data_IF_303046179445
#
_entry.id   IF_303046179445
#
_cell.length_a   1.000
_cell.length_b   1.000
_cell.length_c   1.000
_cell.angle_alpha   90.00
_cell.angle_beta   90.00
_cell.angle_gamma   90.00
#
_symmetry.space_group_name_H-M   'P 1'
#
loop_
_entity.id
_entity.type
_entity.pdbx_description
1 polymer ?
#
# COMPACT_ATOMS: atom_id res chain seq x y z
N UNK A 1 29.32 -22.53 13.42
CA UNK A 1 28.63 -23.56 12.75
C UNK A 1 27.52 -24.31 13.65
N UNK A 2 27.81 -24.67 14.61
CA UNK A 2 27.13 -25.47 16.08
C UNK A 2 26.41 -24.46 17.17
N UNK A 3 26.45 -23.02 17.03
CA UNK A 3 25.50 -22.39 17.79
C UNK A 3 24.13 -21.74 17.19
N UNK A 4 24.44 -21.41 15.48
CA UNK A 4 23.14 -20.70 15.12
C UNK A 4 22.37 -21.53 15.04
N UNK A 5 22.54 -23.34 15.05
CA UNK A 5 20.84 -23.83 14.86
C UNK A 5 20.68 -24.36 16.06
N UNK A 6 21.43 -23.92 17.26
CA UNK A 6 20.92 -24.61 18.79
C UNK A 6 19.54 -23.26 19.23
N UNK A 7 20.71 -21.88 18.47
CA UNK A 7 19.33 -21.02 18.78
C UNK A 7 18.18 -20.52 17.82
N UNK A 8 17.62 -21.51 16.94
CA UNK A 8 17.12 -21.60 16.12
C UNK A 8 16.01 -22.32 17.09
N UNK A 9 16.58 -23.76 17.25
CA UNK A 9 15.91 -24.57 17.85
C UNK A 9 14.63 -24.10 19.29
N UNK A 10 15.68 -23.58 20.30
CA UNK A 10 15.10 -23.17 21.16
C UNK A 10 13.96 -22.06 21.04
N UNK A 11 14.15 -20.93 19.93
CA UNK A 11 12.56 -20.07 19.47
C UNK A 11 11.46 -21.39 18.94
N UNK A 12 11.98 -22.18 18.01
CA UNK A 12 11.27 -22.94 17.81
C UNK A 12 10.44 -23.96 18.97
N UNK A 13 11.00 -24.08 19.82
CA UNK A 13 10.27 -24.66 21.29
C UNK A 13 9.05 -23.62 22.01
N UNK A 14 10.27 -22.38 21.65
CA UNK A 14 9.25 -21.01 22.61
C UNK A 14 8.15 -20.81 21.69
N UNK A 15 7.70 -20.87 20.49
CA UNK A 15 6.83 -20.31 19.63
C UNK A 15 5.92 -21.78 19.89
N UNK A 16 6.24 -22.89 20.02
CA UNK A 16 5.60 -24.58 20.44
C UNK A 16 5.19 -23.97 21.45
N UNK A 17 5.49 -23.60 22.34
CA UNK A 17 4.92 -23.73 23.57
C UNK A 17 3.66 -22.76 24.04
N UNK A 18 4.15 -21.49 23.26
CA UNK A 18 3.20 -20.18 23.07
C UNK A 18 1.41 -20.84 22.10
N UNK A 19 1.93 -21.74 20.84
CA UNK A 19 1.16 -22.22 20.58
C UNK A 19 -0.16 -23.34 21.07
N UNK A 20 0.92 -24.18 21.94
CA UNK A 20 0.50 -25.10 23.12
C UNK A 20 -0.91 -24.17 23.65
N UNK A 21 -0.26 -23.45 24.80
CA UNK A 21 -0.84 -22.36 25.94
C UNK A 21 -1.76 -22.39 25.07
N UNK A 22 -1.73 -21.01 24.04
CA UNK A 22 -3.29 -20.99 23.31
C UNK A 22 -4.17 -21.98 22.78
N UNK A 23 -3.70 -22.60 21.84
CA UNK A 23 -4.42 -24.23 21.72
C UNK A 23 -5.47 -24.61 22.62
N UNK A 24 -5.05 -25.31 23.96
CA UNK A 24 -5.82 -25.23 24.83
C UNK A 24 -7.11 -24.74 25.47
N UNK A 25 -6.79 -23.37 24.86
CA UNK A 25 -7.81 -22.30 25.35
C UNK A 25 -9.20 -22.15 23.70
N UNK A 26 -8.84 -22.56 22.80
CA UNK A 26 -9.76 -22.00 21.88
C UNK A 26 -8.94 -22.67 20.71
N UNK A 27 -9.99 -22.36 19.16
CA UNK A 27 -8.60 -22.84 18.00
C UNK A 27 -8.17 -21.34 17.62
N UNK A 28 -6.80 -21.31 17.40
CA UNK A 28 -5.83 -20.82 16.99
C UNK A 28 -5.78 -20.56 15.50
N UNK A 29 -5.79 -19.13 15.08
CA UNK A 29 -5.67 -19.15 13.79
C UNK A 29 -4.36 -17.90 13.70
N UNK A 30 -3.95 -18.38 12.90
CA UNK A 30 -2.25 -17.41 12.22
C UNK A 30 -2.81 -16.88 11.05
N UNK A 31 -3.15 -15.70 11.17
CA UNK A 31 -3.12 -14.49 9.85
C UNK A 31 -2.30 -13.79 9.44
N UNK A 32 -1.28 -13.74 8.10
CA UNK A 32 -0.38 -13.10 7.75
C UNK A 32 -0.92 -11.75 8.13
N UNK A 33 0.15 -10.68 8.43
CA UNK A 33 0.16 -9.34 8.67
C UNK A 33 1.35 -8.58 8.03
N UNK A 34 1.07 -7.53 7.23
CA UNK A 34 2.00 -6.62 6.83
C UNK A 34 2.73 -5.86 7.74
N UNK A 35 3.84 -5.68 8.19
CA UNK A 35 4.40 -4.78 9.09
C UNK A 35 5.62 -4.19 8.25
N UNK A 36 5.39 -3.17 8.15
CA UNK A 36 6.76 -2.17 7.21
C UNK A 36 8.16 -2.51 7.73
N UNK A 37 8.95 -2.77 6.67
CA UNK A 37 10.78 -2.94 7.24
C UNK A 37 10.68 -4.23 7.72
N UNK A 38 9.78 -4.98 8.24
CA UNK A 38 9.77 -6.54 8.84
C UNK A 38 9.36 -7.18 7.49
N UNK A 39 8.17 -7.06 6.96
CA UNK A 39 7.56 -8.21 5.71
C UNK A 39 6.60 -8.76 6.65
N UNK A 40 6.17 -9.83 6.21
CA UNK A 40 5.03 -10.51 6.35
C UNK A 40 5.46 -11.16 7.26
N UNK A 41 4.71 -11.16 8.50
CA UNK A 41 4.72 -11.82 10.00
C UNK A 41 3.23 -12.73 10.43
N UNK A 42 3.45 -13.24 11.12
CA UNK A 42 2.48 -14.12 12.06
C UNK A 42 3.29 -13.60 13.49
N UNK A 43 1.53 -13.74 13.69
CA UNK A 43 1.62 -13.07 15.80
C UNK A 43 1.32 -14.50 16.70
N UNK A 44 2.57 -14.48 17.26
CA UNK A 44 2.11 -16.09 17.78
C UNK A 44 2.90 -15.33 19.50
N UNK A 45 1.89 -15.39 20.68
CA UNK A 45 2.00 -15.08 21.75
C UNK A 45 2.74 -13.00 21.69
N UNK A 46 3.64 -13.11 21.80
CA UNK A 46 4.60 -11.37 21.40
C UNK A 46 5.29 -11.68 20.42
N UNK A 47 5.28 -12.57 20.15
CA UNK A 47 6.33 -12.61 18.88
C UNK A 47 6.14 -12.31 17.29
N UNK A 48 7.02 -11.70 16.86
CA UNK A 48 6.49 -11.13 15.41
C UNK A 48 7.64 -12.63 14.43
N UNK A 49 6.97 -13.49 13.86
CA UNK A 49 7.01 -14.83 13.14
C UNK A 49 6.98 -14.31 11.98
N UNK A 50 8.38 -14.29 11.32
CA UNK A 50 8.52 -14.11 9.49
C UNK A 50 7.94 -15.46 8.58
N UNK A 51 7.37 -15.01 7.63
CA UNK A 51 6.30 -16.43 7.20
C UNK A 51 7.65 -17.64 6.39
N UNK A 52 8.63 -17.31 6.28
CA UNK A 52 10.02 -18.21 6.13
C UNK A 52 10.30 -19.06 7.20
N UNK A 53 9.79 -18.67 8.73
CA UNK A 53 9.99 -19.39 9.87
C UNK A 53 8.97 -20.29 10.44
N UNK A 54 7.57 -20.03 9.93
CA UNK A 54 6.70 -20.95 9.79
C UNK A 54 7.00 -22.37 9.04
N UNK A 55 7.89 -22.61 8.30
CA UNK A 55 7.71 -23.87 7.40
C UNK A 55 7.88 -24.72 7.94
N UNK A 56 8.46 -24.95 9.10
CA UNK A 56 9.23 -26.33 10.08
C UNK A 56 7.92 -26.24 11.15
N UNK A 57 6.92 -25.49 11.50
CA UNK A 57 5.45 -25.92 12.00
C UNK A 57 4.85 -26.39 11.02
N UNK A 58 5.11 -26.24 9.94
CA UNK A 58 4.13 -26.84 9.15
C UNK A 58 4.08 -28.30 8.84
N UNK A 59 5.58 -28.19 8.10
CA UNK A 59 6.28 -29.54 8.10
C UNK A 59 6.22 -31.00 9.31
N UNK A 60 5.86 -30.21 10.89
CA UNK A 60 5.53 -30.79 11.36
C UNK A 60 4.44 -31.60 11.58
N UNK A 61 3.49 -30.81 11.25
CA UNK A 61 2.08 -30.66 10.73
C UNK A 61 1.28 -30.12 12.01
N UNK A 62 2.24 -29.39 12.31
CA UNK A 62 0.95 -28.39 13.51
C UNK A 62 0.52 -26.95 13.03
N UNK A 63 0.59 -26.40 11.77
CA UNK A 63 -0.50 -25.74 11.09
C UNK A 63 -0.98 -26.28 10.11
N UNK A 64 -2.12 -26.21 9.89
CA UNK A 64 -3.23 -26.42 8.23
C UNK A 64 -3.10 -25.05 7.99
N UNK A 65 -3.61 -25.15 6.66
CA UNK A 65 -3.63 -24.46 5.72
C UNK A 65 -5.17 -23.93 5.84
N UNK A 66 -5.66 -23.24 6.09
CA UNK A 66 -7.58 -22.89 6.07
C UNK A 66 -7.89 -22.16 4.72
N UNK A 67 -6.66 -21.13 4.29
CA UNK A 67 -6.83 -19.99 3.29
C UNK A 67 -5.66 -19.20 3.14
N UNK A 68 -5.71 -18.38 2.03
CA UNK A 68 -4.76 -17.64 2.00
C UNK A 68 -5.13 -15.93 1.87
N UNK A 69 -4.31 -15.20 2.21
CA UNK A 69 -3.98 -13.82 2.44
C UNK A 69 -3.17 -13.17 1.11
N UNK A 70 -3.21 -12.60 0.40
CA UNK A 70 -2.34 -11.79 -0.87
C UNK A 70 -2.10 -10.39 -1.08
N UNK A 71 -0.51 -10.27 -1.19
CA UNK A 71 -0.21 -8.99 -0.75
C UNK A 71 0.59 -8.68 -1.83
N UNK A 72 0.62 -7.31 -2.18
CA UNK A 72 1.33 -6.30 -2.99
C UNK A 72 2.83 -6.58 -2.78
N UNK A 73 3.82 -6.91 -3.97
CA UNK A 73 5.51 -7.10 -3.89
C UNK A 73 6.35 -6.18 -5.16
N UNK A 74 7.07 -5.65 -4.80
CA UNK A 74 8.09 -5.22 -5.60
C UNK A 74 8.10 -6.19 -6.73
N UNK A 75 8.33 -5.62 -7.76
CA UNK A 75 8.40 -6.65 -9.13
C UNK A 75 9.75 -6.66 -9.54
N UNK A 76 10.99 -5.90 -8.62
CA UNK A 76 12.25 -6.37 -9.06
C UNK A 76 12.79 -7.33 -7.55
N UNK A 77 12.22 -7.01 -6.40
CA UNK A 77 12.59 -7.40 -5.13
C UNK A 77 11.79 -8.46 -4.40
N UNK A 78 10.61 -8.23 -4.53
CA UNK A 78 9.90 -9.47 -3.89
C UNK A 78 9.09 -8.87 -2.27
N UNK A 79 10.04 -7.32 -2.18
CA UNK A 79 9.55 -6.62 -1.02
C UNK A 79 8.57 -6.32 -0.96
N UNK A 80 7.69 -7.06 0.08
CA UNK A 80 5.89 -6.15 0.62
C UNK A 80 5.81 -4.86 1.10
N UNK A 81 7.08 -4.36 1.79
CA UNK A 81 6.88 -3.01 2.15
C UNK A 81 7.07 -1.86 1.36
N UNK A 82 5.47 -1.61 0.62
CA UNK A 82 5.70 -0.95 -0.27
C UNK A 82 4.79 0.69 -0.04
N UNK A 83 5.31 1.60 0.08
CA UNK A 83 5.04 2.91 0.44
C UNK A 83 4.74 3.76 -1.05
N UNK A 84 3.38 4.25 -0.65
CA UNK A 84 2.66 4.93 -1.99
C UNK A 84 3.06 6.21 -2.28
N UNK A 85 3.76 7.06 -3.09
CA UNK A 85 4.55 7.86 -3.89
C UNK A 85 3.03 9.07 -4.90
N UNK A 86 3.08 10.12 -4.85
CA UNK A 86 1.94 10.87 -5.29
C UNK A 86 3.27 11.69 -6.24
N UNK A 87 2.93 11.44 -7.30
CA UNK A 87 4.29 12.59 -8.34
C UNK A 87 3.40 13.24 -9.25
N UNK A 88 3.88 14.16 -9.26
CA UNK A 88 3.69 15.23 -10.38
C UNK A 88 4.52 14.44 -11.99
N UNK A 89 3.03 14.78 -12.60
CA UNK A 89 3.66 13.71 -13.86
C UNK A 89 4.24 14.07 -15.18
N UNK A 90 4.63 15.90 -14.46
CA UNK A 90 5.19 16.48 -15.65
C UNK A 90 6.30 16.72 -15.11
N UNK A 91 6.93 16.57 -13.49
CA UNK A 91 8.70 17.12 -13.18
C UNK A 91 8.74 16.18 -11.92
N UNK A 92 7.58 15.35 -11.73
CA UNK A 92 8.49 14.46 -10.61
C UNK A 92 8.63 14.29 -9.27
N UNK A 93 7.85 15.79 -8.73
CA UNK A 93 7.51 16.38 -7.63
C UNK A 93 6.52 15.84 -6.54
N UNK A 94 6.85 16.07 -5.42
CA UNK A 94 5.47 15.76 -4.36
C UNK A 94 5.27 16.72 -4.04
N UNK A 95 5.50 17.75 -3.97
CA UNK A 95 4.92 18.77 -3.56
C UNK A 95 3.62 19.15 -4.37
N UNK A 96 2.31 18.55 -4.30
CA UNK A 96 1.41 18.83 -4.35
C UNK A 96 0.38 19.22 -3.69
N UNK A 97 -0.26 20.48 -4.08
CA UNK A 97 -2.14 20.73 -3.77
C UNK A 97 -3.44 20.15 -4.04
N UNK A 98 -3.96 18.88 -3.81
CA UNK A 98 -5.78 18.69 -3.86
C UNK A 98 -6.37 20.29 -4.31
N UNK A 99 -7.41 20.09 -5.39
CA UNK A 99 -7.65 21.66 -5.61
C UNK A 99 -8.97 20.97 -6.64
N UNK A 100 -9.70 21.73 -6.64
CA UNK A 100 -10.99 21.40 -7.60
C UNK A 100 -10.37 22.60 -9.42
N UNK A 101 -10.50 21.63 -9.99
CA UNK A 101 -10.35 22.20 -11.29
C UNK A 101 -11.09 23.01 -12.15
N UNK A 102 -10.86 23.62 -13.23
CA UNK A 102 -11.60 23.98 -14.18
C UNK A 102 -10.86 24.40 -15.29
N UNK A 103 -11.63 24.02 -16.61
CA UNK A 103 -10.57 23.78 -17.61
C UNK A 103 -11.37 24.80 -18.72
N UNK A 104 -10.92 25.67 -19.33
CA UNK A 104 -11.11 26.47 -20.43
C UNK A 104 -10.89 25.91 -21.85
N UNK A 105 -12.08 25.21 -22.66
CA UNK A 105 -11.80 24.46 -23.53
C UNK A 105 -11.76 25.48 -24.62
N UNK A 106 -11.95 26.29 -25.09
CA UNK A 106 -11.39 27.19 -26.37
C UNK A 106 -9.51 27.25 -26.33
N UNK A 107 -9.25 27.63 -25.18
CA UNK A 107 -7.78 27.72 -25.20
C UNK A 107 -6.63 26.42 -24.22
N UNK A 108 -8.06 26.07 -23.81
CA UNK A 108 -7.25 24.26 -23.16
C UNK A 108 -6.61 24.44 -21.99
N UNK A 109 -6.70 25.85 -21.29
CA UNK A 109 -6.22 26.45 -20.03
C UNK A 109 -6.90 25.30 -18.72
N UNK A 110 -6.10 24.34 -17.83
CA UNK A 110 -6.64 23.99 -16.88
C UNK A 110 -5.94 24.35 -15.60
N UNK A 111 -6.63 24.97 -14.51
CA UNK A 111 -6.27 25.79 -13.04
C UNK A 111 -7.04 25.53 -11.82
N UNK A 112 -6.28 25.91 -10.88
CA UNK A 112 -7.56 25.72 -9.44
C UNK A 112 -8.91 26.50 -10.10
N UNK A 113 -10.01 26.27 -9.66
CA UNK A 113 -11.36 27.01 -10.07
C UNK A 113 -10.99 28.75 -9.53
N UNK A 114 -10.43 28.71 -8.02
CA UNK A 114 -10.14 30.01 -7.62
C UNK A 114 -9.36 30.69 -8.13
N UNK A 115 -8.52 30.84 -9.05
CA UNK A 115 -7.60 30.91 -10.48
C UNK A 115 -8.30 32.00 -11.45
N UNK A 116 -9.37 31.47 -11.49
CA UNK A 116 -10.49 32.32 -12.82
C UNK A 116 -11.30 33.07 -11.35
N UNK A 117 -11.33 34.31 -12.14
CA UNK A 117 -11.50 35.96 -11.12
C UNK A 117 -13.04 35.58 -11.71
N UNK A 118 -13.94 35.57 -11.02
CA UNK A 118 -15.20 36.16 -11.07
C UNK A 118 -15.76 37.51 -11.71
N UNK A 119 -16.80 37.64 -12.51
CA UNK A 119 -16.98 38.66 -13.20
C UNK A 119 -18.56 38.87 -13.54
N UNK A 120 -18.86 39.09 -11.86
CA UNK A 120 -20.61 38.94 -11.77
C UNK A 120 -21.35 37.74 -12.31
N UNK A 121 -22.69 37.72 -11.86
CA UNK A 121 -23.87 36.83 -12.99
C UNK A 121 -22.83 36.01 -13.59
N UNK A 122 -22.32 34.58 -12.84
CA UNK A 122 -21.78 33.55 -13.22
C UNK A 122 -20.89 33.39 -14.22
N UNK A 123 -20.18 34.71 -14.76
CA UNK A 123 -19.36 34.76 -15.29
C UNK A 123 -18.01 34.76 -14.86
N UNK A 124 -16.70 33.74 -15.49
CA UNK A 124 -15.16 33.65 -15.20
C UNK A 124 -14.68 34.33 -16.36
N UNK A 125 -13.29 34.43 -15.34
CA UNK A 125 -12.72 35.31 -17.00
C UNK A 125 -11.14 34.48 -16.87
N UNK A 126 -10.54 33.97 -17.74
CA UNK A 126 -9.53 32.60 -17.78
C UNK A 126 -8.41 33.24 -18.11
N UNK A 127 -7.55 32.82 -16.71
CA UNK A 127 -6.15 34.02 -16.44
C UNK A 127 -5.60 33.47 -17.51
N UNK A 128 -5.12 32.76 -18.67
CA UNK A 128 -4.86 32.61 -19.05
C UNK A 128 -4.81 33.50 -20.45
N UNK A 129 -6.09 32.75 -21.10
CA UNK A 129 -6.02 34.11 -22.49
C UNK A 129 -7.01 35.30 -22.25
N UNK A 130 -7.63 35.88 -20.95
CA UNK A 130 -7.91 37.25 -20.88
C UNK A 130 -9.69 36.85 -21.57
N UNK A 131 -10.02 35.76 -22.05
CA UNK A 131 -11.57 35.80 -22.86
C UNK A 131 -12.47 35.25 -21.21
N UNK A 132 -13.61 35.68 -21.52
CA UNK A 132 -14.89 35.79 -20.69
C UNK A 132 -15.64 34.25 -20.86
N UNK A 133 -15.60 33.31 -19.80
CA UNK A 133 -16.09 32.61 -19.90
C UNK A 133 -17.25 31.95 -19.10
N UNK A 134 -18.92 31.92 -19.87
CA UNK A 134 -20.21 31.93 -19.36
C UNK A 134 -20.88 30.68 -19.43
N UNK A 135 -20.83 29.72 -20.38
CA UNK A 135 -21.71 28.05 -20.06
C UNK A 135 -20.72 27.45 -19.74
N UNK A 136 -21.44 26.46 -19.16
CA UNK A 136 -20.83 24.99 -18.38
C UNK A 136 -20.92 23.99 -19.24
N UNK A 137 -19.91 23.43 -20.04
CA UNK A 137 -20.25 22.42 -20.69
C UNK A 137 -19.81 23.19 -22.22
N UNK A 138 -19.78 24.35 -22.39
CA UNK A 138 -19.75 25.05 -23.69
C UNK A 138 -18.21 25.50 -24.27
N UNK A 139 -18.26 26.26 -22.98
CA UNK A 139 -16.95 27.64 -22.84
C UNK A 139 -16.07 26.95 -21.68
N UNK A 140 -16.51 26.21 -20.43
CA UNK A 140 -15.60 25.11 -19.46
C UNK A 140 -16.29 24.01 -19.24
N UNK A 141 -14.68 23.34 -18.55
CA UNK A 141 -15.21 22.10 -17.85
C UNK A 141 -15.36 22.21 -16.38
N UNK A 142 -15.54 21.59 -15.17
CA UNK A 142 -14.90 21.60 -14.25
C UNK A 142 -14.73 19.82 -14.05
N UNK A 143 -13.66 19.15 -14.22
CA UNK A 143 -13.78 17.88 -14.25
C UNK A 143 -13.82 17.15 -12.51
N UNK A 144 -13.56 18.49 -11.81
CA UNK A 144 -13.88 18.12 -10.27
C UNK A 144 -12.43 18.04 -9.75
N UNK A 145 -12.40 17.29 -8.73
CA UNK A 145 -10.96 17.69 -7.46
C UNK A 145 -9.80 17.01 -8.91
N UNK A 146 -8.95 17.54 -8.96
CA UNK A 146 -7.17 17.20 -9.35
C UNK A 146 -6.30 17.81 -8.02
N UNK A 147 -4.93 17.96 -9.05
CA UNK A 147 -3.97 18.37 -8.18
C UNK A 147 -3.24 19.33 -9.35
N UNK A 148 -2.59 20.52 -8.22
CA UNK A 148 -1.50 21.28 -8.45
C UNK A 148 -0.28 21.27 -7.82
N UNK A 149 0.58 20.99 -9.04
CA UNK A 149 2.51 21.30 -8.31
C UNK A 149 3.27 22.70 -8.37
N UNK A 150 3.74 22.30 -6.96
CA UNK A 150 3.85 23.74 -6.23
C UNK A 150 5.84 23.99 -6.94
N UNK A 151 5.88 23.11 -7.26
CA UNK A 151 7.53 23.55 -8.43
C UNK A 151 7.16 23.80 -9.94
N UNK A 152 6.43 23.19 -10.20
CA UNK A 152 6.30 23.56 -11.87
C UNK A 152 5.06 24.20 -12.14
N UNK A 153 4.61 24.51 -11.24
CA UNK A 153 2.82 25.05 -11.65
C UNK A 153 1.53 24.56 -12.30
N UNK A 154 2.16 22.99 -12.48
CA UNK A 154 1.15 22.22 -13.57
C UNK A 154 -0.01 21.87 -12.98
N UNK A 155 -1.62 22.15 -13.60
CA UNK A 155 -2.45 21.43 -12.88
C UNK A 155 -3.09 20.68 -13.80
N UNK A 156 -3.57 19.08 -12.82
CA UNK A 156 -4.05 18.07 -13.48
C UNK A 156 -4.68 17.20 -12.92
N UNK A 157 -5.86 16.60 -13.85
CA UNK A 157 -6.64 15.83 -12.51
C UNK A 157 -5.92 14.64 -11.90
N UNK A 158 -4.77 13.78 -12.80
CA UNK A 158 -4.64 12.11 -12.44
C UNK A 158 -2.99 12.44 -11.98
N UNK A 159 -2.44 12.16 -10.78
CA UNK A 159 -1.67 12.53 -10.75
C UNK A 159 -0.80 11.16 -10.98
N UNK A 160 0.79 10.82 -11.18
CA UNK A 160 1.43 9.60 -11.19
C UNK A 160 1.52 9.05 -9.93
N UNK A 161 1.18 7.85 -9.50
CA UNK A 161 0.81 6.90 -8.21
C UNK A 161 2.34 6.13 -9.02
N UNK A 162 2.75 6.24 -8.03
CA UNK A 162 4.13 5.32 -7.85
C UNK A 162 4.83 4.32 -6.33
N UNK A 163 4.84 3.25 -6.48
CA UNK A 163 5.19 2.46 -5.08
C UNK A 163 6.39 2.29 -5.12
N UNK A 164 7.22 2.45 -3.58
CA UNK A 164 8.45 2.51 -3.53
C UNK A 164 8.60 1.52 -2.31
N UNK A 165 10.00 0.59 -2.99
CA UNK A 165 10.14 -0.37 -1.52
C UNK A 165 11.30 0.24 -0.80
N UNK A 166 11.13 -0.37 0.49
CA UNK A 166 12.27 -0.43 1.27
C UNK A 166 13.70 -0.66 0.45
N UNK A 167 13.86 -0.79 -0.54
CA UNK A 167 15.28 -1.38 -1.14
C UNK A 167 15.13 0.23 -2.45
N UNK A 168 14.53 0.63 -1.67
CA UNK A 168 14.22 2.03 -2.90
C UNK A 168 14.37 1.95 -4.55
N UNK A 169 13.66 0.86 -4.95
CA UNK A 169 13.35 0.59 -6.23
C UNK A 169 11.65 1.22 -6.20
N UNK A 170 11.51 1.87 -7.61
CA UNK A 170 10.22 2.45 -7.50
C UNK A 170 9.62 1.86 -8.62
N UNK A 171 8.09 1.63 -8.62
CA UNK A 171 7.22 0.63 -10.29
C UNK A 171 6.32 1.41 -9.68
N UNK A 172 5.08 1.62 -10.90
CA UNK A 172 3.51 2.18 -11.07
C UNK A 172 2.44 0.91 -10.22
N UNK A 173 1.60 1.33 -9.92
CA UNK A 173 0.54 0.53 -8.92
C UNK A 173 0.16 -0.74 -10.00
N UNK A 174 0.29 -0.52 -11.55
CA UNK A 174 -0.38 -1.40 -12.57
C UNK A 174 0.71 -2.69 -12.86
N UNK A 175 1.69 -2.38 -11.93
CA UNK A 175 3.32 -3.30 -12.75
C UNK A 175 3.45 -4.30 -11.54
N UNK A 176 3.05 -3.99 -10.16
CA UNK A 176 2.61 -4.54 -9.17
C UNK A 176 2.94 -6.14 -9.03
N UNK A 177 3.85 -7.09 -8.37
CA UNK A 177 3.46 -8.50 -8.24
C UNK A 177 2.83 -8.84 -7.03
N UNK A 178 1.92 -10.01 -7.09
CA UNK A 178 1.29 -10.31 -6.23
C UNK A 178 1.91 -11.75 -5.72
N UNK A 179 1.76 -11.67 -3.64
CA UNK A 179 2.33 -12.81 -3.34
C UNK A 179 1.18 -13.21 -2.50
N UNK A 180 1.17 -14.50 -2.41
CA UNK A 180 0.17 -15.26 -1.44
C UNK A 180 0.64 -15.90 -0.25
N UNK A 181 0.21 -15.98 1.06
CA UNK A 181 0.83 -16.24 2.19
C UNK A 181 -0.75 -17.10 3.03
N UNK A 182 -0.25 -18.15 3.23
CA UNK A 182 -1.34 -19.03 4.09
C UNK A 182 -2.04 -18.31 5.25
N UNK A 183 -2.86 -18.57 5.35
CA UNK A 183 -4.02 -18.21 6.89
C UNK A 183 -3.73 -19.84 7.36
N UNK A 184 -3.01 -19.77 8.75
CA UNK A 184 -3.36 -21.60 9.27
C UNK A 184 -3.97 -21.26 10.40
N UNK A 185 -4.89 -22.45 10.53
CA UNK A 185 -5.38 -22.95 11.57
C UNK A 185 -4.15 -23.87 12.23
N UNK A 186 -4.02 -23.90 13.83
CA UNK A 186 -3.05 -24.30 14.34
C UNK A 186 -4.11 -25.95 14.90
N UNK A 187 -2.98 -26.84 14.41
CA UNK A 187 -3.36 -28.23 14.63
C UNK A 187 -3.16 -28.34 15.94
N UNK A 188 -4.42 -29.53 16.89
CA UNK A 188 -4.82 -29.95 18.19
C UNK A 188 -3.93 -30.87 18.03
N UNK A 189 -3.04 -31.78 17.11
CA UNK A 189 -1.65 -32.54 17.33
C UNK A 189 -1.01 -31.64 18.36
N UNK A 190 -0.26 -30.24 18.16
CA UNK A 190 0.94 -29.65 19.13
C UNK A 190 0.74 -29.70 20.31
N UNK A 191 -0.53 -30.18 21.04
CA UNK A 191 -0.76 -30.18 22.43
C UNK A 191 -0.45 -31.60 23.11
N UNK A 192 -0.08 -32.15 22.14
CA UNK A 192 0.68 -33.56 22.05
C UNK A 192 1.76 -33.79 22.31
N UNK A 193 2.48 -32.97 21.76
CA UNK A 193 4.26 -32.53 21.10
C UNK A 193 4.61 -32.57 22.85
N UNK A 194 5.71 -33.32 22.94
CA UNK A 194 6.77 -33.37 23.94
C UNK A 194 8.38 -33.54 23.32
N UNK A 195 8.50 -32.69 24.01
CA UNK A 195 9.91 -31.86 23.19
C UNK A 195 11.05 -32.71 23.34
#
# INVERSE_FOLDING_TARGET
>A
MKGMLEHDLEFLYLLIDHLKIASKQGDVYLVPKLKFDIGIVYEIGDFLVQASRLSTLNEKGFLEKVASSTFPTCKICDDVSLMLEVRCPFCMDNNLIKTDLMTHYECGYTGPVGSFPEMGDSKYLCPKCKRKITRVGIDYGRPGVGFKCFRCGESYQFPLYLLKCSKGHQQRVDEINLKSYPVYRVSKRIIQFKD
#
